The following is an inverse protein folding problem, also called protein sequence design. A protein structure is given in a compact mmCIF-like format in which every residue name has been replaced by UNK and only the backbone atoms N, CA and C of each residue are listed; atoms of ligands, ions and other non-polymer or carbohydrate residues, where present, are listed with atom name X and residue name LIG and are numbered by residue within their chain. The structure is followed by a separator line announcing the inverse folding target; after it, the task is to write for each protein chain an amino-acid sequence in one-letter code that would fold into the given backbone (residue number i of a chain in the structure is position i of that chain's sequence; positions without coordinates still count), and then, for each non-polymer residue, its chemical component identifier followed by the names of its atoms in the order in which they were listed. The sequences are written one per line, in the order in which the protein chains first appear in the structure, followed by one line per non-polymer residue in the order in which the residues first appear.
data_IF_108447765119
#
_entry.id   IF_108447765119
#
_cell.length_a   1.000
_cell.length_b   1.000
_cell.length_c   1.000
_cell.angle_alpha   90.00
_cell.angle_beta   90.00
_cell.angle_gamma   90.00
#
_symmetry.space_group_name_H-M   'P 1'
#
loop_
_entity.id
_entity.type
_entity.pdbx_description
1 polymer ?
#
# COMPACT_ATOMS: atom_id res chain seq x y z
N UNK A 1 -6.99 -0.78 5.83
CA UNK A 1 -6.36 -1.68 4.80
C UNK A 1 -7.28 -2.65 4.64
N UNK A 2 -6.94 -3.19 3.47
CA UNK A 2 -7.65 -4.70 2.84
C UNK A 2 -6.75 -5.85 3.20
N UNK A 3 -7.31 -6.49 4.02
CA UNK A 3 -6.77 -7.92 4.57
C UNK A 3 -7.05 -8.78 3.48
N UNK A 4 -6.12 -9.79 3.01
CA UNK A 4 -6.35 -10.37 2.52
C UNK A 4 -7.81 -11.81 3.05
N UNK A 5 -8.82 -12.52 2.37
CA UNK A 5 -9.93 -12.92 2.83
C UNK A 5 -9.18 -14.23 3.95
N UNK A 6 -8.08 -14.99 3.99
CA UNK A 6 -7.33 -15.86 4.63
C UNK A 6 -7.44 -15.46 6.23
N UNK A 7 -6.61 -13.85 6.03
CA UNK A 7 -6.25 -13.52 7.22
C UNK A 7 -7.14 -11.92 8.19
N UNK A 8 -8.44 -12.36 7.37
CA UNK A 8 -9.37 -11.15 7.88
C UNK A 8 -9.55 -11.75 9.67
N UNK A 9 -9.48 -12.61 9.84
CA UNK A 9 -9.61 -12.78 11.81
C UNK A 9 -8.47 -12.67 12.67
N UNK A 10 -7.14 -11.46 11.86
CA UNK A 10 -6.16 -12.05 12.09
C UNK A 10 -5.99 -10.22 12.96
N UNK A 11 -5.84 -10.82 14.08
CA UNK A 11 -5.18 -8.74 14.68
C UNK A 11 -3.84 -8.28 14.25
N UNK A 12 -3.84 -6.88 14.25
CA UNK A 12 -2.63 -6.14 13.83
C UNK A 12 -1.63 -6.82 14.22
N UNK A 13 -1.30 -7.19 15.22
CA UNK A 13 -0.07 -7.62 16.09
C UNK A 13 0.45 -9.23 14.96
N UNK A 14 -0.56 -10.19 14.63
CA UNK A 14 -0.57 -11.08 14.10
C UNK A 14 -0.38 -11.33 12.64
N UNK A 15 -0.75 -10.10 12.17
CA UNK A 15 -0.34 -9.61 10.70
C UNK A 15 1.05 -8.91 10.28
N UNK A 16 1.34 -8.58 11.96
CA UNK A 16 3.40 -7.76 12.04
C UNK A 16 4.05 -9.07 11.81
N UNK A 17 3.40 -10.13 12.35
CA UNK A 17 4.43 -11.34 12.55
C UNK A 17 4.59 -11.85 11.45
N UNK A 18 3.32 -11.97 10.09
CA UNK A 18 3.33 -12.69 9.14
C UNK A 18 4.10 -11.77 8.24
N UNK A 19 4.46 -10.60 8.41
CA UNK A 19 5.59 -9.77 7.26
C UNK A 19 6.98 -10.19 7.23
N UNK A 20 7.17 -10.76 8.56
CA UNK A 20 8.62 -11.14 8.79
C UNK A 20 9.60 -11.69 7.96
N UNK A 21 10.40 -11.09 7.19
CA UNK A 21 10.78 -11.61 5.71
C UNK A 21 10.50 -11.19 4.95
N UNK A 22 8.95 -10.80 4.80
CA UNK A 22 8.20 -10.34 3.87
C UNK A 22 8.35 -9.64 2.75
N UNK A 23 7.62 -8.63 1.68
CA UNK A 23 8.09 -7.81 1.26
C UNK A 23 6.54 -7.01 1.19
N UNK A 24 7.04 -5.81 1.05
CA UNK A 24 5.83 -4.49 0.79
C UNK A 24 6.17 -3.91 -0.69
N UNK A 25 5.34 -4.12 -1.34
CA UNK A 25 5.84 -3.47 -3.02
C UNK A 25 4.99 -2.45 -3.03
N UNK A 26 4.76 -1.55 -4.01
CA UNK A 26 4.08 0.04 -4.19
C UNK A 26 3.75 -0.19 -5.47
N UNK A 27 2.93 0.46 -6.15
CA UNK A 27 2.47 0.12 -7.12
C UNK A 27 1.61 1.61 -7.86
N UNK A 28 1.85 2.04 -8.66
CA UNK A 28 1.03 3.83 -8.80
C UNK A 28 0.23 3.24 -9.77
N UNK A 29 -0.62 2.30 -9.41
CA UNK A 29 -2.22 1.96 -9.69
C UNK A 29 -3.40 2.17 -8.38
N UNK A 30 -4.48 2.39 -9.02
CA UNK A 30 -5.53 2.38 -7.49
C UNK A 30 -5.42 1.12 -7.22
N UNK A 31 -5.45 1.12 -5.58
CA UNK A 31 -6.13 0.00 -4.71
C UNK A 31 -6.61 -0.94 -5.04
N UNK A 32 -6.22 -2.20 -5.45
CA UNK A 32 -8.03 -3.30 -5.95
C UNK A 32 -9.17 -3.30 -4.28
N UNK A 33 -10.04 -3.69 -4.56
CA UNK A 33 -10.89 -3.92 -4.07
C UNK A 33 -10.87 -4.67 -2.80
N UNK A 34 -10.16 -5.75 -3.05
CA UNK A 34 -9.96 -6.84 -1.78
C UNK A 34 -8.32 -7.08 -2.28
N UNK A 35 -7.65 -7.73 -1.46
CA UNK A 35 -5.85 -7.70 -1.32
C UNK A 35 -5.92 -9.06 -2.54
N UNK A 36 -6.97 -10.41 -1.92
CA UNK A 36 -6.87 -11.50 -3.11
C UNK A 36 -7.11 -10.93 -4.53
N UNK A 37 -7.46 -10.24 -4.98
CA UNK A 37 -7.59 -9.98 -6.40
C UNK A 37 -5.90 -9.67 -6.86
N UNK A 38 -5.81 -10.04 -7.70
CA UNK A 38 -4.32 -9.98 -8.53
C UNK A 38 -3.96 -8.78 -9.09
N UNK A 39 -2.50 -8.62 -9.53
CA UNK A 39 -2.19 -7.01 -9.91
C UNK A 39 -1.53 -7.45 -10.97
N UNK A 40 -2.04 -7.58 -12.23
CA UNK A 40 -1.66 -7.68 -13.60
C UNK A 40 -0.70 -7.08 -14.47
N UNK A 41 -1.12 -5.76 -14.25
CA UNK A 41 -1.10 -4.88 -15.22
C UNK A 41 -0.01 -3.14 -14.77
N UNK A 42 0.30 -3.22 -13.32
CA UNK A 42 0.77 -2.34 -12.38
C UNK A 42 2.32 -1.75 -12.23
N UNK A 43 2.57 -0.60 -12.52
CA UNK A 43 3.42 -0.52 -12.52
C UNK A 43 4.45 -0.53 -11.14
N UNK A 44 5.04 -1.19 -10.87
CA UNK A 44 5.70 -1.77 -9.46
C UNK A 44 6.51 -0.30 -9.29
N UNK A 45 6.85 0.10 -8.34
CA UNK A 45 7.30 1.66 -8.44
C UNK A 45 8.82 1.58 -7.39
N UNK A 46 8.64 0.79 -6.45
CA UNK A 46 9.55 0.20 -5.39
C UNK A 46 9.22 -1.34 -4.69
N UNK A 47 9.90 -2.26 -4.58
CA UNK A 47 9.70 -2.71 -3.43
C UNK A 47 10.69 -2.61 -2.40
N UNK A 48 10.46 -3.02 -1.25
CA UNK A 48 11.15 -3.21 0.22
C UNK A 48 10.67 -4.52 0.42
N UNK A 49 12.09 -4.79 1.70
CA UNK A 49 11.87 -6.33 2.04
C UNK A 49 11.78 -5.76 3.68
N UNK A 50 10.76 -6.66 3.97
CA UNK A 50 11.19 -6.53 5.91
C UNK A 50 12.05 -6.93 6.69
N UNK A 51 12.73 -7.02 7.66
CA UNK A 51 13.74 -7.44 8.07
C UNK A 51 12.39 -8.49 9.04
N UNK A 52 13.30 -9.78 10.33
CA UNK A 52 13.08 -10.37 11.01
C UNK A 52 13.01 -9.70 12.59
N UNK A 53 12.24 -9.31 12.85
CA UNK A 53 10.85 -8.98 13.00
C UNK A 53 10.67 -8.04 12.14
N UNK A 54 9.60 -7.71 11.40
CA UNK A 54 9.24 -6.94 10.26
C UNK A 54 8.84 -5.73 11.18
N UNK A 55 8.50 -5.31 12.12
CA UNK A 55 8.15 -4.29 13.19
C UNK A 55 8.28 -4.28 14.52
N UNK A 56 9.18 -2.79 15.01
CA UNK A 56 9.51 -2.88 15.98
C UNK A 56 8.41 -2.07 17.11
N UNK A 57 8.78 -1.36 18.56
CA UNK A 57 7.82 -1.09 18.86
C UNK A 57 6.66 0.23 18.47
N UNK A 58 5.62 -0.01 18.10
CA UNK A 58 4.73 1.16 18.01
C UNK A 58 4.85 2.57 18.85
N UNK A 59 4.87 3.69 18.01
CA UNK A 59 4.68 4.83 18.95
C UNK A 59 3.63 5.44 18.37
N UNK A 60 2.99 6.46 19.03
CA UNK A 60 1.87 7.83 18.59
C UNK A 60 0.90 7.28 17.84
N UNK A 61 0.30 5.66 17.38
CA UNK A 61 -0.25 5.59 16.41
C UNK A 61 0.33 4.92 15.20
N UNK A 62 1.43 5.00 15.14
CA UNK A 62 2.10 4.88 14.32
C UNK A 62 2.90 3.36 14.47
N UNK A 63 2.95 2.83 13.28
CA UNK A 63 3.90 1.28 13.15
C UNK A 63 5.44 2.02 13.24
N UNK A 64 6.26 1.00 13.56
CA UNK A 64 7.87 1.05 13.32
C UNK A 64 8.05 0.17 12.42
N UNK A 65 7.83 -0.36 10.99
CA UNK A 65 8.28 -0.90 10.27
C UNK A 65 9.84 -1.24 10.24
N UNK A 66 10.83 -2.15 10.21
CA UNK A 66 11.74 -2.67 10.22
C UNK A 66 12.34 -3.39 8.34
N UNK A 67 12.50 -2.36 7.92
CA UNK A 67 13.19 -2.78 6.66
C UNK A 67 14.62 -3.07 6.21
N UNK A 68 14.79 -4.10 5.70
CA UNK A 68 16.48 -3.88 4.94
C UNK A 68 16.99 -3.11 4.67
N UNK A 69 16.38 -2.06 3.99
CA UNK A 69 16.74 -0.76 3.42
C UNK A 69 15.54 0.10 3.49
N UNK A 70 15.78 1.30 3.82
CA UNK A 70 14.82 2.36 3.51
C UNK A 70 15.43 3.92 3.38
N UNK A 71 15.83 4.35 2.28
CA UNK A 71 15.24 4.14 1.63
C UNK A 71 15.51 2.96 0.89
N UNK A 72 14.56 2.86 -0.53
CA UNK A 72 14.83 1.87 -1.66
C UNK A 72 14.93 2.94 -3.08
N UNK A 73 15.55 2.52 -3.83
CA UNK A 73 15.58 2.77 -5.12
C UNK A 73 14.40 2.56 -5.95
N UNK A 74 13.69 3.38 -6.72
CA UNK A 74 12.22 3.18 -7.61
C UNK A 74 12.80 2.87 -8.98
N UNK A 75 11.91 1.82 -9.29
CA UNK A 75 12.17 0.97 -10.21
C UNK A 75 11.46 1.75 -11.26
N UNK A 76 10.50 2.49 -11.45
CA UNK A 76 9.57 3.28 -12.44
C UNK A 76 9.36 4.55 -12.00
N UNK A 77 8.95 5.60 -12.94
CA UNK A 77 8.26 6.38 -13.23
C UNK A 77 6.66 6.47 -12.58
N UNK A 78 5.93 7.46 -11.37
CA UNK A 78 4.86 7.48 -11.37
C UNK A 78 4.33 7.87 -9.60
N UNK A 79 3.68 8.01 -9.25
CA UNK A 79 2.71 8.25 -8.19
C UNK A 79 2.45 7.56 -7.39
N UNK A 80 2.91 6.63 -6.06
CA UNK A 80 2.44 6.01 -5.60
C UNK A 80 0.93 5.75 -5.10
N UNK A 81 0.02 4.80 -5.68
CA UNK A 81 -1.42 4.54 -5.06
C UNK A 81 -1.92 3.75 -4.09
N UNK A 82 -1.30 2.80 -4.06
CA UNK A 82 -1.28 0.93 -2.78
C UNK A 82 0.08 1.29 -3.08
N UNK A 83 0.19 -0.23 -1.57
CA UNK A 83 1.44 -0.87 -1.55
C UNK A 83 0.38 -2.31 -0.98
N UNK A 84 1.09 -3.47 -1.77
CA UNK A 84 0.59 -5.24 -0.93
C UNK A 84 1.96 -5.25 -0.10
N UNK A 85 1.88 -5.43 0.97
CA UNK A 85 2.44 -6.62 1.93
C UNK A 85 1.93 -8.07 1.49
N UNK A 86 3.26 -8.94 2.02
CA UNK A 86 3.20 -9.91 1.28
C UNK A 86 4.37 -10.87 2.42
N UNK A 87 3.99 -11.96 2.58
CA UNK A 87 5.01 -13.17 3.80
C UNK A 87 6.26 -13.35 3.29
N UNK A 88 7.16 -14.19 3.56
CA UNK A 88 8.52 -14.42 3.02
C UNK A 88 8.54 -15.13 2.08
N UNK A 89 7.13 -15.68 1.74
CA UNK A 89 6.89 -17.35 0.80
C UNK A 89 6.16 -16.69 -0.44
N UNK A 90 5.59 -15.20 -0.29
CA UNK A 90 4.98 -14.24 -1.33
C UNK A 90 3.46 -13.98 -1.07
N UNK A 91 2.95 -14.96 -0.51
CA UNK A 91 1.44 -15.10 -0.09
C UNK A 91 1.20 -13.61 0.65
N UNK A 92 -0.50 -12.69 -0.32
CA UNK A 92 -0.69 -11.75 0.14
C UNK A 92 -1.40 -11.54 1.20
N UNK A 93 -0.82 -10.75 2.26
CA UNK A 93 -1.34 -10.30 3.83
C UNK A 93 -2.30 -9.38 3.49
N UNK A 94 -1.94 -8.24 3.18
CA UNK A 94 -3.03 -6.86 3.21
C UNK A 94 -2.30 -6.02 1.97
N UNK A 95 -3.35 -5.24 1.48
CA UNK A 95 -3.41 -3.93 0.51
C UNK A 95 -3.49 -2.70 1.83
N UNK A 96 -2.06 -1.77 2.02
CA UNK A 96 -2.58 -0.38 2.41
C UNK A 96 -2.65 0.74 1.39
N UNK A 97 -3.05 1.89 1.59
CA UNK A 97 -3.03 3.06 0.46
C UNK A 97 -1.99 3.62 1.03
N UNK A 98 -1.38 4.17 -0.18
CA UNK A 98 0.32 4.78 -0.36
C UNK A 98 0.30 6.10 -0.90
N UNK A 99 1.07 7.08 -0.48
CA UNK A 99 1.18 8.53 -1.18
C UNK A 99 0.88 9.75 -0.67
N UNK A 100 0.36 10.57 -1.11
CA UNK A 100 0.03 11.80 -0.50
C UNK A 100 -1.20 12.19 0.36
N UNK A 101 -1.57 12.49 1.52
CA UNK A 101 -2.59 13.01 2.17
C UNK A 101 -3.06 12.09 3.60
N UNK A 102 -3.99 11.65 3.97
CA UNK A 102 -3.95 11.04 5.14
C UNK A 102 -4.31 9.61 4.91
N UNK A 103 -2.69 9.02 4.31
CA UNK A 103 -2.79 7.73 4.01
C UNK A 103 -2.12 6.34 5.13
N UNK A 104 -2.20 4.97 5.51
CA UNK A 104 -1.87 4.58 6.26
C UNK A 104 -0.02 4.53 5.89
N UNK A 105 0.19 4.21 4.63
CA UNK A 105 1.67 5.01 4.15
C UNK A 105 2.13 5.94 3.70
N UNK A 106 2.93 6.82 4.20
CA UNK A 106 3.29 7.88 3.63
C UNK A 106 5.13 7.79 3.16
N UNK A 107 5.10 8.53 2.06
CA UNK A 107 7.05 8.68 2.11
C UNK A 107 7.24 10.07 1.79
N UNK A 108 8.59 10.32 1.54
CA UNK A 108 9.44 11.61 1.83
C UNK A 108 9.06 12.00 0.88
N UNK A 109 8.82 11.78 -0.53
CA UNK A 109 8.77 11.99 -1.29
C UNK A 109 7.07 11.28 -2.30
N UNK A 110 6.26 12.47 -3.03
CA UNK A 110 4.72 12.28 -3.20
C UNK A 110 5.32 12.07 -5.35
N UNK A 111 5.99 11.76 -5.95
CA UNK A 111 6.29 10.74 -7.04
C UNK A 111 7.44 10.38 -7.32
N UNK A 112 7.84 9.04 -7.90
CA UNK A 112 9.20 8.46 -7.88
C UNK A 112 9.72 8.47 -9.73
N UNK A 113 10.45 8.73 -9.27
CA UNK A 113 11.53 8.23 -10.84
C UNK A 113 12.41 7.11 -10.64
N UNK A 114 13.06 6.55 -11.75
CA UNK A 114 13.98 5.73 -11.96
C UNK A 114 15.35 6.11 -11.02
N UNK A 115 15.38 4.92 -9.89
CA UNK A 115 16.73 5.52 -9.47
C UNK A 115 16.33 6.18 -8.03
N UNK A 116 15.52 7.11 -7.93
CA UNK A 116 15.56 8.29 -6.81
C UNK A 116 15.02 7.32 -5.82
N UNK A 117 15.37 7.72 -4.55
CA UNK A 117 14.59 7.20 -3.03
C UNK A 117 13.79 7.00 -2.52
N UNK A 118 13.19 6.00 -2.81
CA UNK A 118 11.22 6.44 -2.18
C UNK A 118 11.86 5.67 -0.98
N UNK A 119 11.85 6.52 0.38
CA UNK A 119 11.59 6.62 1.79
C UNK A 119 10.07 6.23 2.52
N UNK A 120 9.78 5.46 2.98
CA UNK A 120 8.75 5.01 3.85
C UNK A 120 8.86 6.11 5.28
N UNK A 121 8.53 7.27 5.31
CA UNK A 121 8.27 8.07 6.77
C UNK A 121 6.94 8.13 7.50
N UNK A 122 6.03 7.18 7.97
CA UNK A 122 4.97 6.83 8.07
C UNK A 122 4.12 5.48 7.90
N UNK A 123 3.56 4.56 8.06
CA UNK A 123 3.13 3.54 8.46
C UNK A 123 2.12 3.31 9.66
N UNK A 124 0.59 3.19 9.41
CA UNK A 124 -0.43 2.77 10.28
C UNK A 124 -0.99 1.74 9.89
N UNK A 125 -1.34 0.47 10.45
CA UNK A 125 -1.88 -0.56 10.61
C UNK A 125 -3.25 -0.03 11.11
N UNK A 126 -4.18 0.14 10.12
CA UNK A 126 -6.32 0.38 10.48
C UNK A 126 -6.77 -0.44 9.16
N UNK A 127 -8.06 -0.74 9.94
CA UNK A 127 -8.71 -1.71 8.81
C UNK A 127 -9.55 -0.06 8.21
N UNK A 128 -10.18 -0.44 7.10
CA UNK A 128 -11.50 0.45 6.66
C UNK A 128 -10.98 1.99 5.95
N UNK A 129 -10.23 2.93 6.73
CA UNK A 129 -10.52 4.28 7.15
C UNK A 129 -10.01 5.15 6.11
N UNK A 130 -9.87 4.93 5.11
CA UNK A 130 -9.87 5.73 3.24
C UNK A 130 -10.59 5.32 2.57
N UNK A 131 -11.18 6.39 1.77
CA UNK A 131 -12.52 6.18 0.99
C UNK A 131 -12.42 4.86 0.11
N UNK A 132 -12.77 4.31 0.77
CA UNK A 132 -12.96 2.81 -0.15
C UNK A 132 -14.27 3.39 -0.44
N UNK A 133 -14.87 3.61 -1.95
CA UNK A 133 -15.85 4.37 -2.57
C UNK A 133 -16.56 2.79 -3.19
N UNK A 134 -17.12 1.61 -2.73
CA UNK A 134 -17.19 0.49 -3.12
C UNK A 134 -18.18 1.21 -4.62
N UNK A 135 -18.82 1.89 -4.58
CA UNK A 135 -19.58 2.64 -5.62
C UNK A 135 -18.69 2.52 -6.99
N UNK A 136 -17.44 3.11 -6.67
CA UNK A 136 -16.68 3.30 -8.01
C UNK A 136 -16.19 2.34 -8.12
N UNK A 137 -15.68 1.47 -7.88
CA UNK A 137 -15.34 -0.29 -8.08
C UNK A 137 -16.43 -1.21 -9.42
N UNK A 138 -15.78 -1.41 -10.21
CA UNK A 138 -16.36 -1.88 -11.39
C UNK A 138 -17.19 -1.17 -12.16
N UNK A 139 -17.51 -0.10 -11.76
CA UNK A 139 -18.02 1.10 -12.86
C UNK A 139 -17.28 1.44 -14.36
N UNK A 140 -17.85 0.99 -15.24
CA UNK A 140 -17.28 1.71 -16.49
C UNK A 140 -17.88 3.20 -16.67
N UNK A 141 -17.21 3.85 -17.46
CA UNK A 141 -17.32 5.52 -16.97
C UNK A 141 -18.58 5.53 -17.71
N UNK A 142 -19.55 6.66 -16.21
CA UNK A 142 -21.07 6.22 -17.28
C UNK A 142 -21.03 7.42 -18.27
N UNK A 143 -20.79 6.95 -19.58
CA UNK A 143 -21.52 7.86 -20.60
C UNK A 143 -22.65 9.55 -20.17
N UNK A 144 -21.85 10.10 -20.20
CA UNK A 144 -22.73 11.60 -19.90
C UNK A 144 -23.16 12.14 -18.90
N UNK A 145 -21.84 12.39 -18.04
CA UNK A 145 -22.14 13.53 -17.91
C UNK A 145 -21.64 14.49 -17.93
N UNK A 146 -23.07 15.85 -18.09
CA UNK A 146 -22.44 16.87 -18.68
C UNK A 146 -21.63 17.80 -17.91
N UNK A 147 -20.51 18.25 -18.67
CA UNK A 147 -19.49 18.85 -18.22
C UNK A 147 -20.46 20.29 -17.56
N UNK A 148 -19.82 20.52 -16.50
CA UNK A 148 -20.46 21.95 -15.73
C UNK A 148 -20.35 23.10 -17.17
N UNK A 149 -21.66 23.55 -17.15
CA UNK A 149 -21.74 24.88 -17.85
C UNK A 149 -20.98 25.71 -17.10
N UNK A 150 -20.05 26.54 -17.59
CA UNK A 150 -19.68 27.44 -16.97
C UNK A 150 -20.31 28.77 -17.00
N UNK A 151 -20.03 29.73 -15.95
CA UNK A 151 -20.96 30.20 -15.53
C UNK A 151 -20.83 31.51 -16.15
#
# INVERSE_FOLDING_TARGET
MNVASEFANCSPDELKELLSGGTLTVYSVARPATADIAVDRSGVLATFTFASPAFGPSSEGAEAPCFAANPVAASTTGTPGFARARKADGTVVADFSAGSGDREIKFAEVSCSPGAPVKVVKFTIKHGDWPERPDYYGTRPRSGYPLPVAP
#
